data_IF_377386096447
#
_entry.id   IF_377386096447
#
_cell.length_a   1.000
_cell.length_b   1.000
_cell.length_c   1.000
_cell.angle_alpha   90.00
_cell.angle_beta   90.00
_cell.angle_gamma   90.00
#
_symmetry.space_group_name_H-M   'P 1'
#
loop_
_entity.id
_entity.type
_entity.pdbx_description
1 polymer ?
#
# COMPACT_ATOMS: atom_id res chain seq x y z
N UNK A 1 -6.63 -13.87 7.10
CA UNK A 1 -7.37 -12.85 7.83
C UNK A 1 -6.77 -11.57 7.01
N UNK A 2 -5.28 -11.54 6.90
CA UNK A 2 -4.17 -10.11 7.06
C UNK A 2 -4.67 -9.63 5.29
N UNK A 3 -4.52 -10.50 4.11
CA UNK A 3 -4.98 -10.23 2.96
C UNK A 3 -6.62 -9.52 2.59
N UNK A 4 -7.39 -9.87 3.75
CA UNK A 4 -8.53 -9.33 3.71
C UNK A 4 -8.80 -7.57 4.20
N UNK A 5 -8.14 -7.25 5.60
CA UNK A 5 -7.82 -6.18 5.83
C UNK A 5 -6.93 -5.36 4.82
N UNK A 6 -6.20 -6.12 4.28
CA UNK A 6 -5.15 -5.22 3.09
C UNK A 6 -6.42 -4.37 2.02
N UNK A 7 -7.24 -5.61 1.45
CA UNK A 7 -8.68 -5.29 0.61
C UNK A 7 -9.17 -4.64 0.93
N UNK A 8 -9.48 -4.40 2.43
CA UNK A 8 -11.14 -3.85 2.86
C UNK A 8 -10.36 -2.32 2.84
N UNK A 9 -9.21 -1.86 3.41
CA UNK A 9 -8.48 -0.82 3.46
C UNK A 9 -8.27 -0.24 2.12
N UNK A 10 -8.14 -1.03 0.79
CA UNK A 10 -7.72 -0.57 -0.49
C UNK A 10 -9.08 -0.05 -1.36
N UNK A 11 -10.06 -0.63 -0.47
CA UNK A 11 -11.32 0.36 -1.02
C UNK A 11 -12.02 1.63 -0.55
N UNK A 12 -10.51 2.54 0.34
CA UNK A 12 -10.48 3.80 0.67
C UNK A 12 -10.56 4.87 0.02
N UNK A 13 -9.30 4.17 -1.20
CA UNK A 13 -9.22 5.54 -2.48
C UNK A 13 -10.16 5.38 -3.34
N UNK A 14 -10.69 4.10 -4.04
CA UNK A 14 -11.92 4.14 -4.74
C UNK A 14 -13.09 4.22 -3.87
N UNK A 15 -13.66 4.61 -2.67
CA UNK A 15 -14.13 5.33 -2.38
C UNK A 15 -14.18 6.14 -2.74
N UNK A 16 -13.17 7.22 -2.24
CA UNK A 16 -12.56 8.70 -2.43
C UNK A 16 -12.62 9.23 -3.70
N UNK A 17 -12.85 8.17 -4.51
CA UNK A 17 -12.86 8.71 -6.46
C UNK A 17 -14.17 8.57 -6.11
N UNK A 18 -15.02 7.93 -5.88
CA UNK A 18 -16.15 7.38 -6.02
C UNK A 18 -17.36 8.94 -5.62
N UNK A 19 -16.75 9.23 -4.11
CA UNK A 19 -17.56 10.21 -3.44
C UNK A 19 -17.30 11.52 -4.12
N UNK A 20 -16.24 11.40 -5.23
CA UNK A 20 -15.64 13.40 -5.87
C UNK A 20 -16.43 13.32 -7.58
N UNK A 21 -16.36 12.04 -7.97
CA UNK A 21 -16.70 12.06 -9.65
C UNK A 21 -17.87 11.55 -9.54
N UNK A 22 -18.64 10.69 -8.47
CA UNK A 22 -20.28 10.46 -8.50
C UNK A 22 -21.26 11.83 -9.18
N UNK A 23 -20.90 13.03 -8.73
CA UNK A 23 -21.38 14.55 -9.05
C UNK A 23 -21.13 14.79 -10.87
N UNK A 24 -19.96 14.63 -11.35
CA UNK A 24 -19.79 14.46 -12.41
C UNK A 24 -20.08 13.94 -13.52
N UNK A 25 -19.57 12.70 -13.36
CA UNK A 25 -19.66 11.09 -14.11
C UNK A 25 -20.53 10.38 -14.02
N UNK A 26 -21.78 10.66 -12.69
CA UNK A 26 -22.68 9.97 -12.69
C UNK A 26 -22.22 8.14 -11.76
N UNK A 27 -23.54 7.69 -11.68
CA UNK A 27 -23.44 6.16 -11.10
C UNK A 27 -22.34 5.40 -12.25
N UNK A 28 -22.38 5.75 -13.23
CA UNK A 28 -21.47 4.89 -14.04
C UNK A 28 -20.00 4.63 -13.76
N UNK A 29 -19.46 5.92 -12.96
CA UNK A 29 -17.96 6.11 -12.17
C UNK A 29 -18.16 5.29 -11.28
N UNK A 30 -19.07 4.37 -10.45
CA UNK A 30 -19.02 3.42 -9.51
C UNK A 30 -18.25 2.04 -10.34
N UNK A 31 -19.09 1.93 -11.14
CA UNK A 31 -18.01 0.53 -12.03
C UNK A 31 -17.36 1.13 -12.17
N UNK A 32 -16.54 2.01 -12.76
CA UNK A 32 -15.70 2.71 -12.92
C UNK A 32 -15.39 2.47 -14.90
N UNK A 33 -16.32 2.43 -15.32
CA UNK A 33 -16.65 2.15 -16.53
C UNK A 33 -17.42 3.27 -17.22
N UNK A 34 -16.92 4.33 -18.18
CA UNK A 34 -17.18 5.29 -19.20
C UNK A 34 -18.21 4.24 -20.24
N UNK A 35 -19.21 5.47 -20.58
CA UNK A 35 -20.47 4.80 -21.21
C UNK A 35 -20.36 4.72 -22.60
N UNK A 36 -19.78 4.23 -22.88
CA UNK A 36 -19.70 3.99 -24.60
C UNK A 36 -18.91 2.69 -25.15
N UNK A 37 -17.60 1.90 -24.19
CA UNK A 37 -17.17 1.13 -24.35
C UNK A 37 -17.08 -0.47 -23.94
N UNK A 38 -17.79 -1.28 -24.07
CA UNK A 38 -17.98 -2.69 -22.94
C UNK A 38 -16.30 -3.47 -23.65
N UNK A 39 -15.18 -2.79 -24.77
CA UNK A 39 -14.14 -3.35 -25.02
C UNK A 39 -12.83 -2.57 -25.09
N UNK A 40 -12.60 -1.90 -23.72
CA UNK A 40 -11.18 -0.97 -23.94
C UNK A 40 -10.85 -0.11 -23.55
N UNK A 41 -10.03 0.34 -22.85
CA UNK A 41 -8.99 1.20 -22.74
C UNK A 41 -10.35 2.12 -21.83
N UNK A 42 -11.34 2.47 -21.28
CA UNK A 42 -11.48 3.89 -20.40
C UNK A 42 -12.35 2.70 -19.32
N UNK A 43 -11.55 2.21 -18.63
CA UNK A 43 -11.80 2.00 -17.02
C UNK A 43 -11.56 3.44 -16.10
N UNK A 44 -12.99 3.96 -15.71
CA UNK A 44 -12.19 5.18 -14.96
C UNK A 44 -11.28 4.89 -13.70
N UNK A 45 -11.25 3.76 -13.33
CA UNK A 45 -9.94 3.61 -12.04
C UNK A 45 -8.87 2.58 -12.63
N UNK A 46 -8.57 2.31 -14.40
CA UNK A 46 -7.29 2.11 -14.56
C UNK A 46 -6.63 3.05 -15.29
N UNK A 47 -4.97 3.51 -15.35
CA UNK A 47 -4.49 2.96 -14.45
C UNK A 47 -4.44 3.35 -12.81
N UNK A 48 -4.54 4.75 -12.79
CA UNK A 48 -4.05 5.37 -11.28
C UNK A 48 -4.51 4.62 -10.18
N UNK A 49 -5.78 4.72 -10.21
CA UNK A 49 -7.02 4.31 -8.80
C UNK A 49 -6.90 2.75 -8.84
N UNK A 50 -6.53 2.13 -9.49
CA UNK A 50 -6.12 0.61 -9.68
C UNK A 50 -4.98 0.56 -8.93
N UNK A 51 -4.08 0.85 -9.57
CA UNK A 51 -2.55 0.85 -8.86
C UNK A 51 -2.50 1.20 -7.23
N UNK A 52 -3.12 2.38 -7.00
CA UNK A 52 -3.44 3.44 -5.89
C UNK A 52 -3.87 2.28 -4.80
N UNK A 53 -5.17 1.78 -5.39
CA UNK A 53 -5.61 1.01 -4.41
C UNK A 53 -4.87 -0.53 -3.97
N UNK A 54 -4.55 -0.72 -5.08
CA UNK A 54 -3.49 -2.65 -4.92
C UNK A 54 -2.58 -2.29 -3.85
N UNK A 55 -1.52 -0.85 -4.47
CA UNK A 55 -0.76 -0.34 -3.49
C UNK A 55 -0.88 -0.61 -2.13
N UNK A 56 -1.99 0.01 -1.55
CA UNK A 56 -2.87 0.15 -0.45
C UNK A 56 -2.98 -1.22 0.28
N UNK A 57 -3.67 -2.13 -0.43
CA UNK A 57 -3.75 -3.64 -0.48
C UNK A 57 -2.47 -4.29 0.17
N UNK A 58 -1.30 -4.41 -0.72
CA UNK A 58 -0.04 -5.07 -0.36
C UNK A 58 0.69 -4.10 0.70
N UNK A 59 0.64 -2.92 0.80
CA UNK A 59 0.77 -2.13 1.97
C UNK A 59 0.69 -2.39 3.58
N UNK A 60 -0.53 -2.69 3.50
CA UNK A 60 -1.54 -2.98 4.73
C UNK A 60 -1.49 -4.38 5.37
N UNK A 61 -1.60 -5.29 4.21
CA UNK A 61 -0.98 -6.44 4.15
C UNK A 61 0.62 -6.82 4.72
N UNK A 62 1.30 -6.08 4.26
CA UNK A 62 2.72 -6.28 4.80
C UNK A 62 2.83 -5.84 5.89
N UNK A 63 2.26 -4.71 6.46
CA UNK A 63 1.96 -4.29 7.67
C UNK A 63 1.27 -5.14 8.85
N UNK A 64 0.45 -5.92 8.40
CA UNK A 64 -0.45 -7.37 9.39
C UNK A 64 0.12 -7.73 9.84
N UNK A 65 0.96 -8.86 8.17
CA UNK A 65 1.87 -9.56 8.65
C UNK A 65 2.84 -9.48 9.14
N UNK A 66 3.58 -8.40 9.08
CA UNK A 66 4.56 -8.34 9.92
C UNK A 66 3.97 -8.10 11.73
N UNK A 67 3.12 -7.06 11.78
CA UNK A 67 2.53 -7.03 13.20
C UNK A 67 2.15 -8.65 14.20
N UNK A 68 1.68 -9.29 13.29
CA UNK A 68 1.49 -10.84 13.75
C UNK A 68 2.70 -11.60 13.85
N UNK A 69 3.67 -11.36 13.89
CA UNK A 69 4.67 -11.77 14.50
C UNK A 69 4.88 -11.91 16.03
N UNK A 70 4.80 -10.97 16.60
CA UNK A 70 4.34 -11.26 18.12
C UNK A 70 3.42 -11.87 18.61
N UNK A 71 2.44 -12.44 17.84
CA UNK A 71 1.64 -13.06 18.62
C UNK A 71 1.47 -14.93 18.30
N UNK A 72 2.58 -15.12 17.71
CA UNK A 72 3.06 -16.36 16.78
C UNK A 72 2.43 -17.32 18.05
N UNK A 73 3.41 -17.13 19.17
CA UNK A 73 3.20 -18.23 20.11
C UNK A 73 1.46 -18.07 20.65
N UNK A 74 1.39 -17.38 20.88
CA UNK A 74 0.20 -17.48 21.35
C UNK A 74 -1.47 -17.63 20.50
N UNK A 75 -1.13 -17.53 19.18
CA UNK A 75 -1.73 -17.91 18.02
C UNK A 75 -1.87 -19.29 17.84
N UNK A 76 -0.33 -19.71 17.96
CA UNK A 76 -0.09 -21.47 18.04
C UNK A 76 -0.88 -22.17 19.34
N UNK A 77 -1.03 -21.43 20.50
CA UNK A 77 -1.11 -21.98 21.49
C UNK A 77 -3.10 -21.89 21.59
N UNK A 78 -3.32 -20.86 20.99
CA UNK A 78 -4.75 -20.59 20.64
C UNK A 78 -5.74 -21.57 19.37
N UNK A 79 -4.60 -22.00 18.89
CA UNK A 79 -5.41 -22.55 17.22
C UNK A 79 -5.69 -21.89 16.47
N UNK A 80 -5.27 -20.22 16.45
CA UNK A 80 -4.98 -19.33 15.34
C UNK A 80 -4.45 -19.48 14.51
N UNK A 81 -4.73 -19.51 13.16
CA UNK A 81 -4.28 -19.89 12.16
C UNK A 81 -3.88 -18.63 11.27
N UNK A 82 -2.78 -17.54 11.84
CA UNK A 82 -2.02 -16.05 11.15
C UNK A 82 -1.02 -16.83 10.26
N UNK A 83 0.02 -16.25 9.45
CA UNK A 83 0.61 -16.26 8.38
C UNK A 83 1.70 -16.88 9.24
N UNK A 84 2.33 -15.90 9.90
CA UNK A 84 3.73 -16.27 10.52
C UNK A 84 3.49 -17.55 12.11
N UNK A 85 2.09 -17.67 12.16
CA UNK A 85 1.97 -18.81 13.57
C UNK A 85 2.02 -20.46 12.05
N UNK A 86 1.32 -20.23 11.26
CA UNK A 86 1.47 -21.43 9.93
C UNK A 86 2.55 -21.63 9.71
N UNK A 87 3.42 -20.51 8.86
CA UNK A 87 4.44 -20.74 7.71
C UNK A 87 5.67 -20.29 8.35
N UNK A 88 5.92 -19.87 9.69
CA UNK A 88 6.88 -19.23 10.29
C UNK A 88 7.88 -18.27 10.16
N UNK A 89 8.50 -17.80 10.57
CA UNK A 89 9.22 -16.73 10.30
C UNK A 89 10.01 -16.39 9.26
N UNK A 90 10.73 -16.93 8.69
CA UNK A 90 11.36 -17.36 7.24
C UNK A 90 10.33 -17.04 6.13
N UNK A 91 9.45 -17.41 6.10
CA UNK A 91 8.25 -17.29 5.16
C UNK A 91 7.77 -15.89 5.36
N UNK A 92 7.50 -15.29 6.79
CA UNK A 92 6.59 -14.33 6.91
C UNK A 92 7.75 -13.27 6.24
N UNK A 93 8.90 -13.45 6.35
CA UNK A 93 10.02 -11.97 6.15
C UNK A 93 9.76 -12.06 4.80
N UNK A 94 10.04 -13.33 4.12
CA UNK A 94 9.95 -13.47 2.16
C UNK A 94 8.76 -12.36 2.09
N UNK A 95 7.58 -12.87 2.39
CA UNK A 95 6.17 -12.35 2.07
C UNK A 95 6.13 -10.90 2.28
N UNK A 96 6.97 -10.50 3.33
CA UNK A 96 7.21 -8.92 3.66
C UNK A 96 7.83 -8.38 2.77
N UNK A 97 8.83 -9.12 2.74
CA UNK A 97 9.36 -8.49 1.44
C UNK A 97 9.01 -7.97 -0.19
N UNK A 98 8.60 -9.04 -0.54
CA UNK A 98 7.79 -9.43 -1.65
C UNK A 98 6.24 -8.53 -1.74
N UNK A 99 5.73 -8.14 -0.51
CA UNK A 99 4.75 -7.32 -0.29
C UNK A 99 4.97 -5.86 -0.42
N UNK A 100 6.45 -5.91 0.01
CA UNK A 100 7.29 -3.97 0.07
C UNK A 100 7.58 -4.04 -1.33
N UNK A 101 8.42 -4.51 -2.18
CA UNK A 101 8.19 -4.51 -3.55
C UNK A 101 7.26 -4.41 -4.24
N UNK A 102 6.01 -5.33 -4.34
CA UNK A 102 4.52 -5.15 -5.11
C UNK A 102 3.82 -3.84 -4.67
N UNK A 103 3.67 -2.97 -3.32
CA UNK A 103 3.35 -2.06 -3.38
C UNK A 103 3.77 -0.69 -3.60
N UNK A 104 5.46 -0.97 -3.23
CA UNK A 104 6.00 0.47 -3.97
C UNK A 104 6.20 0.11 -5.64
N UNK A 105 6.01 -0.78 -6.14
CA UNK A 105 5.90 -0.90 -7.93
C UNK A 105 4.37 -0.59 -8.10
N UNK A 106 3.35 -1.02 -7.65
CA UNK A 106 2.25 -0.40 -7.76
C UNK A 106 1.92 1.23 -7.44
N UNK A 107 2.33 2.04 -6.30
CA UNK A 107 2.70 3.21 -6.75
C UNK A 107 3.64 3.93 -7.92
N UNK A 108 5.15 3.48 -7.95
CA UNK A 108 5.48 4.02 -9.15
C UNK A 108 4.64 4.00 -10.30
N UNK A 109 3.75 2.83 -11.03
CA UNK A 109 3.35 2.97 -11.62
C UNK A 109 2.05 3.72 -11.40
N UNK A 110 1.36 3.91 -10.54
CA UNK A 110 0.50 5.07 -10.56
C UNK A 110 0.84 6.27 -10.80
N UNK A 111 2.19 6.64 -10.41
CA UNK A 111 2.96 7.92 -10.56
C UNK A 111 2.64 7.82 -12.55
N UNK A 112 3.84 6.66 -12.81
CA UNK A 112 4.03 7.37 -14.61
C UNK A 112 2.72 7.01 -14.79
N UNK A 113 1.86 6.41 -14.71
CA UNK A 113 0.74 6.47 -15.78
C UNK A 113 -0.01 7.73 -15.38
N UNK A 114 -0.17 8.66 -14.47
CA UNK A 114 -0.34 9.97 -14.14
C UNK A 114 -0.09 10.81 -15.76
N UNK A 115 1.10 10.70 -15.81
CA UNK A 115 1.61 11.42 -17.23
C UNK A 115 1.25 11.20 -18.70
N UNK A 116 0.37 10.28 -18.58
CA UNK A 116 -0.14 9.71 -19.95
C UNK A 116 -1.69 10.12 -20.19
N UNK A 117 -2.44 10.65 -19.66
CA UNK A 117 -3.75 11.11 -19.72
C UNK A 117 -4.27 12.45 -19.26
N UNK A 118 -4.49 13.16 -20.47
CA UNK A 118 -5.38 14.57 -20.35
C UNK A 118 -4.77 15.47 -18.99
N UNK A 119 -4.82 15.34 -18.13
CA UNK A 119 -4.38 15.78 -16.85
C UNK A 119 -2.64 16.02 -16.57
N UNK A 120 -2.16 17.25 -17.06
CA UNK A 120 -0.80 18.19 -16.39
C UNK A 120 -0.36 18.11 -15.54
N UNK A 121 -1.17 17.28 -14.66
CA UNK A 121 -0.90 17.23 -13.26
C UNK A 121 1.20 16.58 -12.58
N UNK A 122 1.69 17.18 -13.10
CA UNK A 122 2.98 16.87 -12.80
C UNK A 122 3.56 16.63 -10.89
N UNK A 123 3.34 15.31 -10.58
CA UNK A 123 4.10 15.22 -9.14
C UNK A 123 5.52 14.86 -8.78
N UNK A 124 6.02 15.91 -9.18
CA UNK A 124 7.46 15.51 -8.99
C UNK A 124 8.19 14.91 -8.06
N UNK A 125 7.44 15.10 -6.95
CA UNK A 125 7.75 14.60 -5.39
C UNK A 125 7.20 13.30 -5.26
N UNK A 126 6.30 12.64 -6.15
CA UNK A 126 5.84 11.13 -6.36
C UNK A 126 6.77 9.96 -6.34
N UNK A 127 7.50 10.10 -7.32
CA UNK A 127 8.25 9.23 -7.54
C UNK A 127 9.21 8.68 -6.50
N UNK A 128 10.39 9.70 -6.39
CA UNK A 128 11.40 10.14 -5.51
C UNK A 128 10.89 10.06 -4.16
N UNK A 129 9.61 10.03 -3.69
CA UNK A 129 9.25 10.31 -2.56
C UNK A 129 8.90 8.05 -2.00
N UNK A 130 7.96 7.41 -3.36
CA UNK A 130 7.79 6.38 -3.01
C UNK A 130 9.09 5.17 -3.60
N UNK A 131 10.41 5.60 -4.09
CA UNK A 131 11.58 4.82 -3.98
C UNK A 131 11.94 5.32 -2.74
N UNK A 132 12.21 5.88 -2.11
CA UNK A 132 12.77 6.51 -0.56
C UNK A 132 11.77 5.78 0.10
N UNK A 133 10.27 5.68 0.35
CA UNK A 133 9.82 5.50 1.50
C UNK A 133 9.78 3.26 1.42
N UNK A 134 10.12 2.71 0.14
CA UNK A 134 10.43 1.76 -0.32
C UNK A 134 11.63 1.20 -0.09
N UNK A 135 12.88 1.77 -0.16
CA UNK A 135 14.00 1.43 0.67
C UNK A 135 14.30 1.33 2.18
N UNK A 136 13.25 2.39 2.94
CA UNK A 136 13.48 2.24 4.16
C UNK A 136 12.27 1.62 5.06
N UNK A 137 11.20 1.07 3.95
CA UNK A 137 10.40 -0.08 4.44
C UNK A 137 10.88 -1.43 4.23
N UNK A 138 11.68 -1.74 3.33
CA UNK A 138 12.68 -3.14 2.70
C UNK A 138 13.39 -3.24 3.81
N UNK A 139 14.76 -2.32 4.16
CA UNK A 139 15.20 -1.82 5.37
C UNK A 139 14.76 -2.92 6.92
N UNK A 140 13.81 -2.01 7.44
CA UNK A 140 13.16 -2.44 8.43
C UNK A 140 12.79 -3.77 8.27
N UNK A 141 11.99 -4.07 7.35
CA UNK A 141 11.52 -5.18 6.91
C UNK A 141 12.77 -6.28 6.75
N UNK A 142 13.77 -6.44 6.56
CA UNK A 142 14.82 -7.00 6.28
C UNK A 142 15.80 -7.24 7.45
N UNK A 143 16.40 -6.23 7.89
CA UNK A 143 17.43 -5.68 8.98
C UNK A 143 17.29 -6.11 10.17
N UNK A 144 16.23 -5.27 10.46
CA UNK A 144 15.36 -5.09 11.76
C UNK A 144 14.84 -6.81 11.94
N UNK A 145 13.86 -6.58 11.10
CA UNK A 145 12.83 -7.88 11.55
C UNK A 145 13.87 -9.27 11.97
N UNK A 146 14.93 -9.27 11.61
CA UNK A 146 15.74 -10.37 11.66
C UNK A 146 16.50 -10.10 12.95
N UNK A 147 17.17 -8.92 13.87
CA UNK A 147 17.47 -8.85 14.95
C UNK A 147 16.27 -8.93 15.82
N UNK A 148 15.20 -8.84 15.40
CA UNK A 148 13.54 -8.53 16.60
C UNK A 148 13.70 -10.20 17.16
N UNK A 149 14.09 -11.08 16.50
CA UNK A 149 14.39 -12.48 16.85
C UNK A 149 14.80 -13.57 17.74
N UNK A 150 15.34 -12.28 18.77
CA UNK A 150 16.51 -12.53 19.73
C UNK A 150 16.19 -12.41 20.91
N UNK A 151 14.89 -11.48 20.88
CA UNK A 151 14.48 -10.99 22.54
C UNK A 151 13.24 -10.76 22.39
N UNK A 152 12.09 -10.77 23.02
CA UNK A 152 11.18 -10.15 23.93
C UNK A 152 10.78 -8.50 23.34
N UNK A 153 12.17 -7.79 23.75
CA UNK A 153 12.12 -6.46 24.07
C UNK A 153 12.65 -6.22 22.32
N UNK A 154 13.48 -6.75 21.64
CA UNK A 154 13.93 -6.55 20.67
C UNK A 154 12.38 -6.53 19.43
N UNK A 155 11.23 -7.43 19.57
CA UNK A 155 10.47 -7.51 19.12
C UNK A 155 9.70 -6.29 19.41
N UNK A 156 9.49 -5.56 20.41
CA UNK A 156 8.45 -4.95 21.13
C UNK A 156 9.20 -3.69 19.84
N UNK A 157 10.51 -2.97 20.38
CA UNK A 157 11.64 -2.48 19.82
C UNK A 157 10.66 -1.82 17.85
N UNK A 158 10.71 -3.47 17.64
CA UNK A 158 10.79 -3.40 15.85
C UNK A 158 9.34 -2.83 15.82
N UNK A 159 8.36 -3.42 16.84
CA UNK A 159 6.95 -2.94 16.35
C UNK A 159 6.80 -1.73 16.46
N UNK A 160 7.53 -1.05 17.41
CA UNK A 160 7.26 0.17 17.46
C UNK A 160 8.04 1.39 15.99
N UNK A 161 9.12 0.46 15.82
CA UNK A 161 9.71 0.94 14.31
C UNK A 161 8.95 0.63 13.27
N UNK A 162 8.30 -0.05 13.11
CA UNK A 162 7.52 -0.97 12.00
C UNK A 162 6.08 0.22 11.87
N UNK A 163 5.36 0.64 13.24
CA UNK A 163 4.53 1.72 13.42
C UNK A 163 5.20 3.03 12.92
N UNK A 164 5.64 3.46 13.15
CA UNK A 164 6.40 4.54 13.20
C UNK A 164 7.05 4.97 11.52
N UNK A 165 7.57 3.88 10.91
CA UNK A 165 7.86 3.97 9.16
C UNK A 165 7.01 3.58 8.52
N UNK A 166 5.33 2.73 9.36
CA UNK A 166 3.90 2.76 8.24
C UNK A 166 3.63 4.14 8.14
N UNK A 167 3.66 5.46 9.62
CA UNK A 167 2.84 6.17 9.70
C UNK A 167 3.94 7.55 8.67
N UNK A 168 5.30 7.42 8.63
CA UNK A 168 5.90 8.03 7.69
C UNK A 168 5.96 8.16 6.13
N UNK A 169 5.28 6.48 5.90
CA UNK A 169 5.22 6.04 4.85
C UNK A 169 4.22 7.12 4.26
N UNK A 170 2.89 7.26 5.01
CA UNK A 170 1.71 7.94 4.91
C UNK A 170 1.81 9.12 4.37
N UNK A 171 2.48 9.85 5.64
CA UNK A 171 2.59 11.40 5.79
C UNK A 171 3.45 11.43 4.38
N UNK A 172 4.30 11.16 4.00
CA UNK A 172 5.78 11.72 3.16
C UNK A 172 4.85 11.34 2.38
N UNK A 173 3.84 10.18 1.47
CA UNK A 173 3.38 9.73 0.31
C UNK A 173 2.05 11.33 0.49
N UNK A 174 1.45 11.53 0.91
CA UNK A 174 0.55 12.86 1.52
C UNK A 174 1.09 13.73 1.02
N UNK A 175 1.91 14.22 1.72
CA UNK A 175 2.99 15.57 1.42
C UNK A 175 3.17 15.22 -0.28
N UNK A 176 3.84 14.46 -0.78
CA UNK A 176 4.53 14.60 -1.98
C UNK A 176 2.84 14.58 -3.24
N UNK A 177 2.14 14.11 -2.74
CA UNK A 177 0.79 14.64 -3.64
C UNK A 177 0.34 16.24 -3.03
N UNK A 178 0.88 16.67 -2.12
CA UNK A 178 0.35 18.10 -1.93
C UNK A 178 1.53 19.12 -2.70
N UNK A 179 2.49 18.71 -3.40
CA UNK A 179 3.45 19.68 -4.15
C UNK A 179 2.83 19.18 -5.83
N UNK A 180 2.13 19.88 -6.11
CA UNK A 180 1.57 19.63 -7.43
C UNK A 180 2.57 21.49 -7.83
N UNK A 181 3.14 21.12 -9.11
CA UNK A 181 3.28 22.07 -9.67
C UNK A 181 2.13 22.74 -10.73
N UNK A 182 1.29 23.09 -9.81
CA UNK A 182 0.02 23.68 -10.62
C UNK A 182 1.02 24.82 -11.85
N UNK A 183 0.39 24.79 -13.50
CA UNK A 183 0.94 25.63 -14.28
C UNK A 183 -0.57 26.29 -14.05
N UNK A 184 0.10 27.65 -12.89
CA UNK A 184 -0.84 28.73 -12.91
C UNK A 184 -0.76 29.22 -14.11
N UNK A 185 -1.43 29.47 -15.04
CA UNK A 185 -1.70 30.71 -16.62
C UNK A 185 -3.00 30.75 -16.06
#
# INVERSE_FOLDING_TARGET
CHFWIGLCLALAPAGAWVAISADTTGWESILGVESNTWIGRDFAWFPELFFISMGVALWITAFDVNYARMDVEVDRRQGIRSFPATFGLKMTKGLSIALTLGWSICFLFAGLSGHTNVRDYNYPLWIPSVILMGIVNLYVMTSQASKSESSSLDMEKFQQLLFKTSMMTGWVLLASLSFTEGMID
#
